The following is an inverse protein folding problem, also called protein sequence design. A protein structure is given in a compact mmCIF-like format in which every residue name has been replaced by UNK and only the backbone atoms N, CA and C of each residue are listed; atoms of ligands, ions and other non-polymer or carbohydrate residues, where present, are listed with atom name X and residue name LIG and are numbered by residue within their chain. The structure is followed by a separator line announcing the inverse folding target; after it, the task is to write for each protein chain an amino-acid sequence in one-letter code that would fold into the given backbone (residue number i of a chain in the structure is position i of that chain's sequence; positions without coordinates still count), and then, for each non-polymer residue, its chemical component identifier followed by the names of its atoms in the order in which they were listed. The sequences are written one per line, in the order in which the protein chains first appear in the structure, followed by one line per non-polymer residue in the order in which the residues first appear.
data_IF_837934503803
#
_entry.id   IF_837934503803
#
_cell.length_a   1.000
_cell.length_b   1.000
_cell.length_c   1.000
_cell.angle_alpha   90.00
_cell.angle_beta   90.00
_cell.angle_gamma   90.00
#
_symmetry.space_group_name_H-M   'P 1'
#
loop_
_entity.id
_entity.type
_entity.pdbx_description
1 polymer ?
#
# COMPACT_ATOMS: atom_id res chain seq x y z
N UNK A 1 3.63 53.87 -51.62
CA UNK A 1 4.81 54.27 -50.11
C UNK A 1 3.98 53.10 -49.38
N UNK A 2 4.56 51.89 -49.29
CA UNK A 2 4.01 50.62 -48.60
C UNK A 2 4.34 51.42 -47.16
N UNK A 3 3.33 51.08 -46.19
CA UNK A 3 3.41 51.31 -44.90
C UNK A 3 4.81 50.45 -44.43
N UNK A 4 5.53 50.71 -44.13
CA UNK A 4 6.51 50.14 -43.01
C UNK A 4 5.97 49.38 -42.24
N UNK A 5 6.20 48.14 -41.93
CA UNK A 5 6.10 47.19 -41.03
C UNK A 5 6.37 47.67 -39.84
N UNK A 6 5.46 47.68 -38.74
CA UNK A 6 5.60 47.76 -37.40
C UNK A 6 6.52 46.96 -36.93
N UNK A 7 7.50 47.24 -36.31
CA UNK A 7 8.78 46.44 -35.54
C UNK A 7 8.24 46.35 -34.14
N UNK A 8 8.26 45.08 -33.51
CA UNK A 8 7.97 44.79 -31.72
C UNK A 8 9.39 45.15 -31.41
N UNK A 9 9.56 45.16 -30.17
CA UNK A 9 11.24 45.49 -29.59
C UNK A 9 11.21 44.63 -28.16
N UNK A 10 11.97 43.35 -28.41
CA UNK A 10 12.25 42.30 -27.37
C UNK A 10 13.03 42.94 -26.04
N UNK A 11 13.08 42.98 -25.23
CA UNK A 11 13.69 43.24 -24.52
C UNK A 11 15.06 41.49 -24.38
N UNK A 12 16.27 41.49 -23.97
CA UNK A 12 17.27 40.45 -24.11
C UNK A 12 16.97 39.40 -22.73
N UNK A 13 16.06 39.77 -22.05
CA UNK A 13 15.23 38.88 -21.02
C UNK A 13 14.31 37.92 -21.67
N UNK A 14 13.16 39.15 -22.05
CA UNK A 14 11.69 38.61 -23.21
C UNK A 14 12.38 37.28 -24.00
N UNK A 15 13.12 37.84 -25.20
CA UNK A 15 14.03 37.24 -26.37
C UNK A 15 14.73 35.64 -25.38
N UNK A 16 15.28 36.05 -24.95
CA UNK A 16 15.73 34.66 -23.70
C UNK A 16 14.49 33.54 -23.64
N UNK A 17 13.31 33.93 -22.67
CA UNK A 17 12.73 33.79 -22.27
C UNK A 17 11.56 33.07 -23.08
N UNK A 18 11.08 33.87 -24.26
CA UNK A 18 10.87 33.16 -25.35
C UNK A 18 11.91 31.77 -26.12
N UNK A 19 13.05 32.02 -26.32
CA UNK A 19 13.82 30.88 -27.15
C UNK A 19 13.66 29.70 -26.05
N UNK A 20 13.64 30.18 -24.63
CA UNK A 20 13.73 29.15 -23.63
C UNK A 20 12.49 28.59 -24.04
N UNK A 21 10.63 28.77 -23.70
CA UNK A 21 9.92 28.18 -23.98
C UNK A 21 9.40 27.79 -25.67
N UNK A 22 10.40 28.16 -26.72
CA UNK A 22 10.31 27.38 -28.00
C UNK A 22 11.51 25.67 -27.55
N UNK A 23 12.29 25.58 -27.07
CA UNK A 23 13.01 24.44 -26.36
C UNK A 23 12.48 23.45 -25.82
N UNK A 24 11.39 23.79 -24.57
CA UNK A 24 10.56 22.98 -23.53
C UNK A 24 9.78 21.83 -24.76
N UNK A 25 9.90 20.77 -24.15
CA UNK A 25 9.48 19.95 -24.43
C UNK A 25 7.91 19.54 -24.42
N UNK A 26 7.71 19.86 -23.02
CA UNK A 26 6.43 19.85 -22.34
C UNK A 26 5.88 20.82 -22.28
N UNK A 27 5.63 21.60 -23.30
CA UNK A 27 5.09 23.34 -23.53
C UNK A 27 3.69 22.79 -24.27
N UNK A 28 2.44 23.70 -24.11
CA UNK A 28 1.85 23.60 -25.60
C UNK A 28 2.15 23.93 -26.92
N UNK A 29 2.00 23.38 -28.03
CA UNK A 29 2.25 23.13 -29.13
C UNK A 29 1.89 24.75 -29.79
N UNK A 30 0.54 25.21 -29.53
CA UNK A 30 0.43 26.89 -29.58
C UNK A 30 1.39 27.81 -28.82
N UNK A 31 1.41 27.80 -27.14
CA UNK A 31 2.38 28.52 -26.56
C UNK A 31 4.21 28.67 -27.76
N UNK A 32 4.10 27.61 -28.23
CA UNK A 32 5.74 27.54 -28.69
C UNK A 32 5.29 27.94 -30.37
N UNK A 33 4.31 28.04 -31.09
CA UNK A 33 4.07 28.92 -32.16
C UNK A 33 3.90 30.24 -32.13
N UNK A 34 3.33 30.61 -30.80
CA UNK A 34 2.91 32.38 -30.66
C UNK A 34 4.35 32.82 -30.09
N UNK A 35 5.56 32.26 -29.46
CA UNK A 35 7.04 32.52 -28.99
C UNK A 35 7.53 32.67 -30.53
N UNK A 36 7.61 31.73 -31.16
CA UNK A 36 8.27 32.29 -33.00
C UNK A 36 7.77 32.87 -33.59
N UNK A 37 6.13 33.71 -33.50
CA UNK A 37 6.08 34.69 -34.35
C UNK A 37 6.34 36.01 -33.34
N UNK A 38 6.14 36.02 -32.04
CA UNK A 38 7.15 37.17 -31.17
C UNK A 38 8.51 37.61 -32.07
N UNK A 39 9.21 36.39 -31.75
CA UNK A 39 10.75 36.36 -32.37
C UNK A 39 11.08 36.86 -33.77
N UNK A 40 10.32 36.03 -34.51
CA UNK A 40 10.30 36.52 -36.41
C UNK A 40 9.29 38.12 -36.24
N UNK A 41 8.59 38.32 -35.69
CA UNK A 41 8.58 39.70 -35.51
C UNK A 41 9.19 40.86 -34.51
N UNK A 42 10.28 40.74 -33.83
CA UNK A 42 11.06 41.23 -33.81
C UNK A 42 12.12 41.30 -34.92
N UNK A 43 12.41 40.17 -35.55
CA UNK A 43 13.42 40.40 -36.43
C UNK A 43 13.31 41.20 -37.71
N UNK A 44 11.95 41.85 -37.53
CA UNK A 44 11.42 42.20 -38.89
C UNK A 44 10.44 42.37 -39.76
N UNK A 45 10.46 40.66 -39.89
CA UNK A 45 9.81 40.01 -40.73
C UNK A 45 8.32 40.01 -40.66
N UNK A 46 7.74 40.27 -42.22
CA UNK A 46 6.86 40.90 -42.44
C UNK A 46 4.99 39.92 -42.02
N UNK A 47 4.15 40.34 -41.37
CA UNK A 47 3.47 39.51 -41.16
C UNK A 47 2.70 38.24 -41.80
N UNK A 48 2.81 38.02 -42.92
CA UNK A 48 2.41 37.15 -44.19
C UNK A 48 3.66 36.52 -44.32
N UNK A 49 4.90 36.66 -44.29
CA UNK A 49 5.63 35.71 -44.23
C UNK A 49 6.10 35.48 -42.75
N UNK A 50 5.41 35.51 -41.38
CA UNK A 50 5.37 35.10 -40.56
C UNK A 50 4.55 33.91 -40.27
N UNK A 51 3.19 34.18 -41.44
CA UNK A 51 1.95 33.69 -41.38
C UNK A 51 2.65 32.34 -41.89
N UNK A 52 3.04 32.58 -43.41
CA UNK A 52 3.54 31.23 -43.91
C UNK A 52 4.66 30.33 -42.98
N UNK A 53 5.28 30.79 -42.50
CA UNK A 53 6.13 30.21 -41.69
C UNK A 53 5.99 29.36 -40.48
N UNK A 54 4.93 30.15 -39.87
CA UNK A 54 4.22 29.04 -38.51
C UNK A 54 3.36 28.75 -38.98
N UNK A 55 2.54 28.38 -39.98
CA UNK A 55 1.39 27.78 -40.50
C UNK A 55 0.06 28.36 -40.13
N UNK A 56 -0.03 29.62 -39.95
CA UNK A 56 -1.32 30.14 -39.21
C UNK A 56 -1.69 31.45 -40.49
N UNK A 57 -3.26 31.87 -39.95
CA UNK A 57 -4.04 32.48 -40.90
C UNK A 57 -3.43 34.19 -40.35
N UNK A 58 -2.89 35.13 -41.03
CA UNK A 58 -2.38 36.40 -40.82
C UNK A 58 -3.49 37.33 -39.33
N UNK A 59 -4.66 36.84 -39.54
CA UNK A 59 -5.44 37.20 -38.45
C UNK A 59 -4.62 36.58 -37.25
N UNK A 60 -4.60 35.09 -36.98
CA UNK A 60 -4.31 34.77 -35.72
C UNK A 60 -2.87 35.37 -35.20
N UNK A 61 -1.60 35.64 -36.26
CA UNK A 61 -0.50 35.96 -36.41
C UNK A 61 -0.60 37.65 -35.81
N UNK A 62 -1.51 37.85 -36.36
CA UNK A 62 -2.06 39.78 -35.78
C UNK A 62 -2.48 39.72 -34.80
N UNK A 63 -3.43 38.71 -34.20
CA UNK A 63 -4.13 38.59 -32.55
C UNK A 63 -2.97 38.90 -31.63
N UNK A 64 -1.90 37.58 -31.69
CA UNK A 64 -0.63 37.62 -31.02
C UNK A 64 0.50 38.70 -30.54
N UNK A 65 0.66 39.28 -31.95
CA UNK A 65 1.34 40.71 -31.67
C UNK A 65 0.73 41.89 -31.04
N UNK A 66 -0.52 41.80 -31.43
CA UNK A 66 -1.43 42.81 -30.40
C UNK A 66 -1.48 42.48 -29.39
N UNK A 67 -1.86 41.33 -28.78
CA UNK A 67 -1.48 40.74 -27.05
C UNK A 67 -0.35 41.35 -26.48
N UNK A 68 0.56 40.93 -27.61
CA UNK A 68 2.15 41.30 -27.00
C UNK A 68 2.43 43.04 -26.51
N UNK A 69 1.55 43.68 -27.41
CA UNK A 69 1.52 45.25 -27.39
C UNK A 69 0.65 45.47 -26.14
N UNK A 70 -0.66 45.08 -26.16
CA UNK A 70 -1.28 45.22 -24.96
C UNK A 70 -1.09 44.77 -23.29
N UNK A 71 0.06 44.09 -23.52
CA UNK A 71 -0.03 43.09 -22.20
C UNK A 71 1.15 42.34 -21.87
N UNK A 72 2.36 42.61 -23.14
CA UNK A 72 3.59 42.15 -22.91
C UNK A 72 3.51 40.47 -23.28
N UNK A 73 4.98 39.64 -22.97
CA UNK A 73 5.28 38.44 -23.58
C UNK A 73 3.93 37.59 -23.25
N UNK A 74 3.70 37.39 -21.46
CA UNK A 74 2.94 36.16 -21.19
C UNK A 74 1.53 36.31 -21.60
N UNK A 75 0.70 38.05 -21.75
CA UNK A 75 -0.03 37.45 -22.60
C UNK A 75 -0.77 37.44 -23.69
N UNK A 76 0.47 37.75 -24.48
CA UNK A 76 0.70 36.83 -26.05
C UNK A 76 0.61 35.21 -25.70
N UNK A 77 1.46 34.89 -24.71
CA UNK A 77 1.36 33.45 -24.88
C UNK A 77 0.59 32.80 -24.41
N UNK A 78 0.05 33.55 -23.61
CA UNK A 78 -1.23 32.53 -22.80
C UNK A 78 -2.43 33.11 -23.07
N UNK A 79 -3.85 31.83 -22.94
CA UNK A 79 -5.00 32.32 -23.04
C UNK A 79 -5.80 33.16 -21.52
N UNK A 80 -6.02 34.16 -21.33
CA UNK A 80 -7.03 34.59 -20.44
C UNK A 80 -7.68 33.49 -19.72
N UNK A 81 -7.38 33.52 -17.82
CA UNK A 81 -8.11 32.27 -17.40
C UNK A 81 -9.59 33.06 -17.56
N UNK A 82 -10.64 32.03 -18.15
CA UNK A 82 -12.21 31.67 -18.00
C UNK A 82 -12.53 31.94 -19.24
N UNK A 83 -11.73 31.45 -20.21
CA UNK A 83 -12.52 31.51 -21.85
C UNK A 83 -13.39 30.05 -21.82
N UNK A 84 -12.97 29.38 -21.12
CA UNK A 84 -13.10 27.90 -21.29
C UNK A 84 -15.21 28.20 -21.23
N UNK A 85 -16.09 26.41 -21.63
CA UNK A 85 -17.52 26.54 -21.36
C UNK A 85 -17.87 26.78 -19.72
N UNK A 86 -18.70 27.83 -19.67
CA UNK A 86 -18.92 28.24 -17.59
C UNK A 86 -19.13 26.40 -17.11
N UNK A 87 -18.84 26.38 -15.94
CA UNK A 87 -18.74 25.08 -15.75
C UNK A 87 -20.33 25.09 -15.03
N UNK A 88 -20.58 23.31 -15.99
CA UNK A 88 -22.16 23.27 -15.92
C UNK A 88 -22.66 23.21 -14.28
N UNK A 89 -21.47 22.45 -13.66
CA UNK A 89 -21.72 22.20 -12.06
C UNK A 89 -21.20 23.21 -11.08
N UNK A 90 -22.20 23.73 -10.43
CA UNK A 90 -21.63 25.18 -9.45
C UNK A 90 -21.10 24.35 -8.59
N UNK A 91 -19.85 25.46 -7.19
CA UNK A 91 -19.18 24.77 -6.45
C UNK A 91 -20.42 24.17 -5.24
N UNK A 92 -21.08 25.11 -4.87
CA UNK A 92 -22.36 24.81 -4.03
C UNK A 92 -23.25 23.12 -4.58
N UNK A 93 -23.61 22.80 -5.63
CA UNK A 93 -23.69 21.69 -7.02
C UNK A 93 -22.59 20.86 -6.16
N UNK A 94 -21.54 20.82 -6.20
CA UNK A 94 -20.44 19.69 -5.56
C UNK A 94 -20.45 19.67 -4.27
N UNK A 95 -20.32 20.73 -3.71
CA UNK A 95 -20.17 20.42 -1.97
C UNK A 95 -21.32 19.55 -1.54
N UNK A 96 -22.30 19.89 -1.95
CA UNK A 96 -23.77 19.03 -1.95
C UNK A 96 -23.54 17.45 -2.06
N UNK A 97 -23.28 17.20 -3.61
CA UNK A 97 -22.29 15.90 -3.69
C UNK A 97 -21.73 15.63 -2.99
N UNK A 98 -20.46 16.37 -2.48
CA UNK A 98 -19.38 15.63 -1.70
C UNK A 98 -19.56 15.06 -0.02
N UNK A 99 -20.58 16.24 0.12
CA UNK A 99 -21.49 16.42 1.76
C UNK A 99 -22.48 14.92 1.80
N UNK A 100 -23.51 14.41 0.63
CA UNK A 100 -23.55 13.00 0.63
C UNK A 100 -22.49 12.16 0.94
N UNK A 101 -21.61 12.59 -0.34
CA UNK A 101 -20.65 10.87 -0.28
C UNK A 101 -19.50 11.07 0.91
N UNK A 102 -19.70 11.80 1.94
CA UNK A 102 -19.21 11.69 3.00
C UNK A 102 -20.04 11.18 4.19
N UNK A 103 -20.95 11.25 3.98
CA UNK A 103 -22.34 10.36 4.88
C UNK A 103 -22.24 9.01 4.96
N UNK A 104 -22.37 8.18 5.94
CA UNK A 104 -23.19 6.64 5.72
C UNK A 104 -24.24 6.77 5.15
N UNK A 105 -24.19 5.62 3.92
CA UNK A 105 -25.41 5.23 3.09
C UNK A 105 -26.47 4.68 4.27
N UNK A 106 -26.21 4.51 5.11
CA UNK A 106 -26.74 3.47 5.66
C UNK A 106 -28.24 4.64 6.80
N UNK A 107 -27.17 6.03 6.50
CA UNK A 107 -27.82 7.21 7.50
C UNK A 107 -29.27 7.46 6.35
N UNK A 108 -29.15 7.41 5.60
CA UNK A 108 -30.16 7.75 4.04
C UNK A 108 -30.45 6.65 3.49
N UNK A 109 -30.94 5.57 4.67
CA UNK A 109 -31.65 4.52 4.45
C UNK A 109 -31.77 3.28 3.31
N UNK A 110 -30.28 3.16 3.09
CA UNK A 110 -29.61 2.08 2.56
C UNK A 110 -28.82 1.32 3.18
N UNK A 111 -29.20 0.20 2.76
CA UNK A 111 -28.50 -1.58 3.52
C UNK A 111 -26.37 -1.41 3.46
N UNK A 112 -26.12 -0.76 2.55
CA UNK A 112 -24.60 -0.65 2.48
C UNK A 112 -23.59 0.34 3.68
N UNK A 113 -22.71 -0.49 3.83
CA UNK A 113 -21.78 0.45 4.94
C UNK A 113 -21.06 1.79 3.69
N UNK A 114 -20.81 1.53 2.47
CA UNK A 114 -20.03 2.59 1.73
C UNK A 114 -20.53 2.28 0.75
N UNK A 115 -20.36 3.68 -0.06
CA UNK A 115 -20.76 4.22 -1.24
C UNK A 115 -20.20 3.25 -2.45
N UNK A 116 -20.91 2.66 -3.20
CA UNK A 116 -20.80 2.34 -4.71
C UNK A 116 -20.72 3.52 -5.28
N UNK A 117 -19.98 3.92 -6.34
CA UNK A 117 -20.33 5.32 -7.72
C UNK A 117 -21.60 5.03 -7.54
N UNK A 118 -22.58 3.91 -8.20
CA UNK A 118 -23.60 3.81 -9.35
C UNK A 118 -24.24 3.79 -7.82
N UNK A 119 -24.37 3.54 -6.75
CA UNK A 119 -25.39 3.80 -5.51
C UNK A 119 -25.56 5.15 -5.32
N UNK A 120 -24.29 5.66 -5.19
CA UNK A 120 -24.15 7.24 -4.35
C UNK A 120 -24.90 8.06 -5.95
N UNK A 121 -24.71 7.85 -7.33
CA UNK A 121 -25.12 8.88 -8.36
C UNK A 121 -26.67 8.47 -8.60
N UNK A 122 -26.69 7.44 -7.98
CA UNK A 122 -28.46 6.86 -8.34
C UNK A 122 -29.43 7.93 -7.08
N UNK A 123 -28.88 7.74 -5.82
CA UNK A 123 -29.16 9.14 -4.68
C UNK A 123 -29.26 10.07 -4.88
N UNK A 124 -27.73 10.72 -5.56
CA UNK A 124 -28.09 12.38 -6.35
C UNK A 124 -29.51 12.62 -7.15
N UNK A 125 -29.11 11.46 -8.27
CA UNK A 125 -30.03 12.28 -9.62
C UNK A 125 -31.56 11.72 -8.55
N UNK A 126 -31.70 10.86 -7.37
CA UNK A 126 -33.30 11.02 -6.98
C UNK A 126 -33.38 12.25 -6.02
N UNK A 127 -32.58 12.78 -5.22
CA UNK A 127 -32.89 13.65 -4.32
C UNK A 127 -32.62 14.73 -4.73
N UNK A 128 -31.80 15.45 -5.89
CA UNK A 128 -31.34 16.72 -6.53
C UNK A 128 -32.33 17.63 -6.25
N UNK A 129 -33.59 17.20 -7.45
CA UNK A 129 -34.66 18.31 -7.33
C UNK A 129 -35.09 18.58 -5.93
N UNK A 130 -35.44 17.49 -5.08
CA UNK A 130 -35.90 18.07 -3.59
C UNK A 130 -34.66 19.04 -2.82
N UNK A 131 -33.61 18.81 -2.89
CA UNK A 131 -32.71 19.22 -2.29
C UNK A 131 -32.43 21.19 -3.27
N UNK A 132 -33.04 21.63 -4.39
CA UNK A 132 -33.11 22.55 -5.11
C UNK A 132 -31.92 22.41 -6.19
N UNK A 133 -31.30 21.09 -6.29
CA UNK A 133 -30.52 20.93 -7.21
C UNK A 133 -30.52 20.76 -8.61
N UNK A 134 -31.81 20.99 -9.36
CA UNK A 134 -32.61 20.09 -10.40
C UNK A 134 -31.09 19.63 -11.36
N UNK A 135 -30.04 20.69 -11.69
CA UNK A 135 -29.10 19.60 -12.69
C UNK A 135 -28.77 18.25 -12.57
N UNK A 136 -28.56 18.04 -11.01
CA UNK A 136 -27.81 16.89 -10.88
C UNK A 136 -28.90 15.75 -10.80
N UNK A 137 -29.96 16.04 -11.03
CA UNK A 137 -30.92 14.79 -11.37
C UNK A 137 -30.82 13.47 -12.57
N UNK A 138 -29.91 14.20 -13.55
CA UNK A 138 -28.99 13.70 -14.56
C UNK A 138 -27.91 13.46 -14.82
N UNK A 139 -26.99 13.39 -13.51
CA UNK A 139 -25.76 13.30 -13.39
C UNK A 139 -25.15 12.02 -13.90
N UNK A 140 -24.05 12.21 -14.85
CA UNK A 140 -23.47 10.76 -14.69
C UNK A 140 -22.42 10.56 -13.85
N UNK A 141 -21.98 9.38 -13.75
CA UNK A 141 -21.24 8.46 -12.39
C UNK A 141 -19.40 9.15 -13.19
N UNK A 142 -19.42 9.25 -14.19
CA UNK A 142 -18.03 9.77 -14.34
C UNK A 142 -18.01 10.90 -13.80
N UNK A 143 -18.97 11.68 -14.48
CA UNK A 143 -19.15 13.18 -13.27
C UNK A 143 -19.11 12.94 -11.80
N UNK A 144 -20.08 12.37 -10.93
CA UNK A 144 -19.64 12.35 -9.97
C UNK A 144 -18.14 11.70 -9.19
N UNK A 145 -17.80 10.98 -10.41
CA UNK A 145 -16.06 10.34 -10.03
C UNK A 145 -15.13 11.86 -9.99
N UNK A 146 -15.48 12.53 -11.07
CA UNK A 146 -14.63 13.29 -11.30
C UNK A 146 -14.44 14.52 -10.31
N UNK A 147 -15.59 15.04 -9.78
CA UNK A 147 -15.93 15.79 -8.52
C UNK A 147 -15.29 15.32 -7.28
N UNK A 148 -15.38 14.08 -7.25
CA UNK A 148 -14.82 12.98 -5.95
C UNK A 148 -13.03 12.66 -5.51
N UNK A 149 -12.71 12.79 -7.05
CA UNK A 149 -11.35 12.85 -7.46
C UNK A 149 -10.73 13.83 -7.47
N UNK A 150 -11.53 15.41 -7.90
CA UNK A 150 -11.14 16.42 -7.77
C UNK A 150 -10.61 16.83 -5.89
N UNK A 151 -11.94 16.65 -4.93
CA UNK A 151 -11.63 16.38 -3.50
C UNK A 151 -11.27 15.55 -2.88
N UNK A 152 -10.38 14.67 -3.58
CA UNK A 152 -9.57 13.21 -3.08
C UNK A 152 -10.74 12.50 -2.20
N UNK A 153 -12.07 12.51 -2.45
CA UNK A 153 -12.59 11.50 -1.40
C UNK A 153 -12.75 10.09 -2.13
N UNK A 154 -12.77 9.34 -1.14
CA UNK A 154 -13.03 8.11 -1.87
C UNK A 154 -13.59 7.16 -0.54
N UNK A 155 -15.40 7.47 -1.02
CA UNK A 155 -16.41 6.68 -0.22
C UNK A 155 -16.79 5.56 -0.06
N UNK A 156 -16.01 5.26 -1.04
CA UNK A 156 -16.07 3.55 -1.72
C UNK A 156 -14.55 2.91 -0.55
N UNK A 157 -13.72 3.29 -0.35
CA UNK A 157 -12.67 2.45 0.37
C UNK A 157 -13.00 2.45 2.09
N UNK A 158 -12.57 1.91 2.62
CA UNK A 158 -12.45 1.81 4.04
C UNK A 158 -11.42 1.48 4.31
N UNK A 159 -10.49 2.36 5.13
CA UNK A 159 -9.60 2.39 5.48
C UNK A 159 -9.51 2.02 7.27
N UNK A 160 -8.89 1.50 8.32
CA UNK A 160 -8.47 0.57 9.41
C UNK A 160 -7.58 1.67 9.96
N UNK A 161 -7.75 2.66 11.10
CA UNK A 161 -7.38 2.47 11.99
C UNK A 161 -7.57 2.34 13.43
N UNK A 162 -6.69 2.42 14.25
CA UNK A 162 -6.97 2.05 15.39
C UNK A 162 -7.24 3.44 16.54
N UNK A 163 -8.05 3.37 17.23
CA UNK A 163 -8.34 4.49 18.43
C UNK A 163 -7.92 3.87 19.63
N UNK A 164 -8.36 2.86 19.60
CA UNK A 164 -7.98 2.41 21.36
C UNK A 164 -6.68 1.87 21.34
N UNK A 165 -5.68 2.78 21.59
CA UNK A 165 -4.69 2.17 21.20
C UNK A 165 -3.83 1.44 23.00
N UNK A 166 -3.10 0.26 22.83
CA UNK A 166 -2.94 0.37 24.43
C UNK A 166 -1.82 1.53 25.15
N UNK A 167 -2.70 1.20 26.65
CA UNK A 167 -2.09 2.69 27.11
C UNK A 167 -0.38 2.26 27.38
N UNK A 168 0.20 1.20 27.11
CA UNK A 168 2.02 0.97 27.57
C UNK A 168 2.30 0.72 26.47
N UNK A 169 1.72 1.16 25.33
CA UNK A 169 1.83 1.18 23.51
C UNK A 169 3.82 1.35 23.57
N UNK A 170 4.32 2.56 23.87
CA UNK A 170 5.30 2.81 23.66
C UNK A 170 6.23 2.40 24.41
N UNK A 171 5.86 1.92 25.97
CA UNK A 171 6.65 1.18 26.22
C UNK A 171 6.77 -0.36 26.27
N UNK A 172 6.27 -0.97 25.62
CA UNK A 172 5.90 -2.41 24.95
C UNK A 172 6.80 -2.58 23.97
N UNK A 173 6.77 -1.22 23.11
CA UNK A 173 7.20 -1.16 21.31
C UNK A 173 8.50 -0.87 22.11
N UNK A 174 9.12 -0.27 22.79
CA UNK A 174 10.88 0.44 23.68
C UNK A 174 11.34 -0.88 23.97
N UNK A 175 10.62 -2.13 25.09
CA UNK A 175 11.47 -3.09 25.64
C UNK A 175 11.58 -4.82 24.08
N UNK A 176 10.23 -4.46 23.41
CA UNK A 176 10.66 -5.07 21.80
C UNK A 176 12.05 -4.26 21.21
N UNK A 177 12.21 -3.27 21.00
CA UNK A 177 13.34 -2.75 20.60
C UNK A 177 14.73 -2.74 20.93
N UNK A 178 14.46 -2.77 22.24
CA UNK A 178 15.62 -3.20 23.06
C UNK A 178 16.00 -4.66 22.66
N UNK A 179 15.51 -5.85 23.07
CA UNK A 179 15.40 -6.92 23.01
C UNK A 179 16.41 -6.90 21.11
N UNK A 180 15.56 -6.59 20.75
CA UNK A 180 16.21 -6.16 19.20
C UNK A 180 17.50 -6.18 18.81
N UNK A 181 17.99 -4.52 19.21
CA UNK A 181 18.86 -3.70 19.69
C UNK A 181 20.37 -4.66 20.25
N UNK A 182 19.99 -5.33 21.43
CA UNK A 182 20.34 -6.28 22.61
C UNK A 182 20.78 -7.47 21.43
N UNK A 183 19.92 -7.60 20.74
CA UNK A 183 20.49 -9.14 19.85
C UNK A 183 21.04 -8.61 18.57
N UNK A 184 21.14 -7.46 18.34
CA UNK A 184 21.98 -6.48 16.93
C UNK A 184 23.10 -6.63 17.48
N UNK A 185 23.86 -6.48 18.33
CA UNK A 185 25.31 -6.35 19.51
C UNK A 185 25.65 -7.70 19.49
N UNK A 186 25.11 -8.71 19.55
CA UNK A 186 25.60 -9.91 19.24
C UNK A 186 25.96 -10.56 18.05
N UNK A 187 26.23 -9.90 17.09
CA UNK A 187 26.33 -10.03 15.72
C UNK A 187 27.65 -8.73 15.21
N UNK A 188 28.96 -9.66 14.03
CA UNK A 188 29.73 -8.70 14.29
C UNK A 188 29.28 -8.22 13.06
N UNK A 189 30.41 -7.11 12.15
CA UNK A 189 30.41 -6.70 11.07
C UNK A 189 29.92 -7.39 9.94
N UNK A 190 30.23 -8.67 9.83
CA UNK A 190 30.05 -9.82 9.08
C UNK A 190 28.56 -10.30 9.21
N UNK A 191 28.14 -10.00 9.94
CA UNK A 191 26.94 -10.48 10.23
C UNK A 191 27.04 -12.34 10.85
N UNK A 192 27.98 -12.36 11.58
CA UNK A 192 28.25 -13.64 12.00
C UNK A 192 27.92 -13.54 13.66
N UNK A 193 27.16 -14.55 14.29
CA UNK A 193 27.30 -14.98 15.44
C UNK A 193 28.57 -14.43 16.38
N UNK A 194 28.60 -13.36 17.24
CA UNK A 194 30.03 -13.60 18.04
C UNK A 194 29.63 -14.44 19.46
N UNK A 195 30.69 -15.34 19.58
CA UNK A 195 30.59 -16.44 20.72
C UNK A 195 30.38 -15.74 22.25
N UNK A 196 29.47 -17.01 22.98
CA UNK A 196 29.40 -16.23 24.23
C UNK A 196 30.72 -16.47 25.20
N UNK A 197 30.74 -15.84 26.04
CA UNK A 197 31.98 -16.17 27.04
C UNK A 197 31.68 -17.00 28.20
N UNK A 198 32.19 -17.86 28.27
CA UNK A 198 32.38 -18.72 29.16
C UNK A 198 31.25 -19.19 30.32
N UNK A 199 31.32 -17.65 30.74
CA UNK A 199 30.78 -17.53 32.17
C UNK A 199 29.42 -16.46 31.94
N UNK A 200 28.88 -16.21 30.73
CA UNK A 200 27.82 -15.60 30.35
C UNK A 200 26.93 -16.10 29.93
N UNK A 201 25.62 -16.42 31.11
CA UNK A 201 24.30 -16.65 30.76
C UNK A 201 23.67 -16.76 29.35
N UNK A 202 23.87 -17.52 28.08
CA UNK A 202 22.93 -17.62 27.25
C UNK A 202 21.57 -17.56 27.33
N UNK A 203 20.97 -16.36 26.37
CA UNK A 203 19.71 -16.44 26.15
C UNK A 203 19.48 -16.59 24.85
N UNK A 204 18.24 -17.34 24.41
CA UNK A 204 18.13 -17.58 22.82
C UNK A 204 17.11 -16.89 22.91
N UNK A 205 17.13 -16.08 21.55
CA UNK A 205 15.67 -15.04 21.54
C UNK A 205 14.58 -15.46 20.69
N UNK A 206 14.17 -15.71 20.84
CA UNK A 206 12.56 -16.46 19.72
C UNK A 206 11.40 -15.04 19.37
N UNK A 207 11.06 -14.95 18.37
CA UNK A 207 9.62 -14.91 18.00
C UNK A 207 9.08 -15.69 17.53
N UNK A 208 7.58 -15.29 18.40
CA UNK A 208 6.53 -16.41 18.31
C UNK A 208 5.56 -15.88 17.90
N UNK A 209 4.39 -17.18 17.09
CA UNK A 209 3.35 -16.37 16.95
C UNK A 209 2.41 -17.75 16.21
N UNK A 210 1.28 -17.85 16.16
CA UNK A 210 0.20 -18.88 16.06
C UNK A 210 -0.35 -18.02 14.41
N UNK A 211 -0.16 -19.44 13.51
CA UNK A 211 -1.16 -18.90 12.38
C UNK A 211 -2.29 -20.15 12.33
N UNK A 212 -3.48 -19.50 12.55
CA UNK A 212 -4.94 -20.45 12.88
C UNK A 212 -5.00 -20.73 11.35
N UNK A 213 -6.34 -21.48 11.34
CA UNK A 213 -6.89 -21.79 10.14
C UNK A 213 -6.57 -22.71 8.94
N UNK A 214 -5.12 -22.85 8.70
CA UNK A 214 -5.17 -23.43 7.93
C UNK A 214 -5.43 -24.66 6.85
N UNK A 215 -6.31 -23.94 5.68
CA UNK A 215 -7.28 -25.27 5.30
C UNK A 215 -6.64 -26.00 4.44
N UNK A 216 -6.67 -27.46 4.82
CA UNK A 216 -6.54 -28.54 3.68
C UNK A 216 -7.53 -29.00 3.08
N UNK A 217 -7.47 -28.58 1.25
CA UNK A 217 -8.47 -28.51 0.58
C UNK A 217 -7.87 -29.39 -0.39
N UNK A 218 -8.79 -29.96 -0.80
CA UNK A 218 -8.46 -31.73 -2.02
C UNK A 218 -9.38 -30.81 -3.28
N UNK A 219 -8.83 -31.12 -4.16
CA UNK A 219 -9.31 -31.82 -5.73
C UNK A 219 -10.36 -32.52 -5.88
N UNK A 220 -11.19 -32.14 -6.91
CA UNK A 220 -12.72 -32.84 -6.97
C UNK A 220 -12.48 -33.92 -8.33
N UNK A 221 -11.10 -33.47 -9.03
CA UNK A 221 -10.65 -34.08 -10.42
C UNK A 221 -9.05 -33.58 -10.19
N UNK A 222 -8.24 -33.96 -11.37
CA UNK A 222 -6.98 -33.03 -11.61
C UNK A 222 -6.71 -32.09 -11.95
N UNK A 223 -6.18 -31.26 -12.01
CA UNK A 223 -5.25 -30.15 -12.66
C UNK A 223 -4.80 -30.68 -14.06
N UNK A 224 -5.85 -29.65 -15.26
CA UNK A 224 -5.15 -29.67 -16.34
C UNK A 224 -3.86 -28.84 -16.55
N UNK A 225 -2.66 -29.44 -17.23
CA UNK A 225 -1.40 -28.92 -16.88
C UNK A 225 -1.62 -28.13 -17.96
N UNK A 226 -0.79 -27.03 -18.42
CA UNK A 226 -0.50 -25.94 -19.37
C UNK A 226 0.10 -27.04 -20.63
N UNK A 227 -0.34 -26.40 -21.61
CA UNK A 227 -0.24 -27.48 -23.17
C UNK A 227 -0.13 -26.31 -24.00
N UNK A 228 -0.31 -26.59 -25.88
CA UNK A 228 0.13 -26.03 -26.05
C UNK A 228 -1.16 -24.73 -26.80
N UNK A 229 -2.55 -25.75 -26.05
CA UNK A 229 -3.64 -24.69 -26.17
C UNK A 229 -4.25 -24.20 -25.46
N UNK A 230 -3.73 -24.77 -23.76
CA UNK A 230 -4.02 -24.09 -22.38
C UNK A 230 -2.21 -23.19 -21.74
N UNK A 231 -2.14 -22.08 -21.67
CA UNK A 231 -0.83 -21.53 -21.38
C UNK A 231 -0.61 -21.60 -19.66
N UNK A 232 -2.21 -21.84 -19.54
CA UNK A 232 -2.03 -21.67 -17.38
C UNK A 232 -2.30 -23.04 -16.57
N UNK A 233 -2.66 -23.19 -15.52
CA UNK A 233 -2.68 -24.63 -14.93
C UNK A 233 -4.44 -24.30 -14.73
N UNK A 234 -4.87 -25.11 -15.38
CA UNK A 234 -6.65 -24.91 -15.22
C UNK A 234 -6.93 -25.84 -13.98
N UNK A 235 -7.72 -25.70 -13.08
CA UNK A 235 -8.69 -26.15 -12.13
C UNK A 235 -10.03 -25.71 -12.14
N UNK A 236 -10.44 -27.03 -11.38
CA UNK A 236 -11.67 -27.02 -11.24
C UNK A 236 -12.18 -26.40 -9.79
N UNK A 237 -13.11 -25.50 -10.41
CA UNK A 237 -13.77 -24.33 -9.07
C UNK A 237 -14.05 -25.21 -7.82
N UNK A 238 -14.32 -26.49 -7.91
CA UNK A 238 -15.12 -27.24 -6.94
C UNK A 238 -13.82 -28.21 -6.23
N UNK A 239 -14.20 -28.15 -5.16
CA UNK A 239 -13.01 -28.56 -4.12
C UNK A 239 -13.59 -29.32 -2.86
N UNK A 240 -12.93 -30.42 -2.46
CA UNK A 240 -13.17 -30.99 -1.26
C UNK A 240 -12.51 -30.17 0.17
N UNK A 241 -13.28 -29.91 1.36
CA UNK A 241 -12.84 -29.39 2.95
C UNK A 241 -12.31 -30.56 3.83
N UNK A 242 -11.15 -30.73 4.31
CA UNK A 242 -10.51 -32.07 4.64
C UNK A 242 -10.55 -31.45 6.38
N UNK A 243 -10.86 -30.05 6.43
CA UNK A 243 -10.59 -29.56 7.53
C UNK A 243 -9.37 -28.40 7.91
N UNK A 244 -9.32 -27.57 9.01
CA UNK A 244 -8.58 -26.85 9.01
C UNK A 244 -7.06 -27.53 10.09
N UNK A 245 -6.00 -26.82 10.03
CA UNK A 245 -4.87 -26.73 11.06
C UNK A 245 -4.01 -25.45 11.80
N UNK A 246 -3.40 -25.65 12.74
CA UNK A 246 -2.71 -24.26 13.34
C UNK A 246 -1.38 -24.61 13.26
N UNK A 247 -1.18 -23.56 12.73
CA UNK A 247 0.71 -23.79 13.10
C UNK A 247 1.14 -22.85 14.67
N UNK A 248 1.43 -23.44 15.07
CA UNK A 248 2.57 -22.41 16.06
C UNK A 248 3.74 -22.57 15.85
N UNK A 249 4.43 -21.16 15.81
CA UNK A 249 6.08 -21.35 15.20
C UNK A 249 6.96 -20.24 16.34
N UNK A 250 7.89 -20.56 16.62
CA UNK A 250 9.10 -19.74 16.82
C UNK A 250 10.34 -19.44 16.06
N UNK A 251 10.56 -18.51 16.15
CA UNK A 251 12.10 -18.39 14.53
C UNK A 251 12.97 -17.92 15.94
N UNK A 252 13.99 -18.48 15.98
CA UNK A 252 15.03 -18.09 16.86
C UNK A 252 15.83 -17.09 16.14
N UNK A 253 16.09 -16.09 16.73
CA UNK A 253 16.66 -14.70 15.92
C UNK A 253 17.98 -14.50 15.87
N UNK A 254 18.65 -15.66 16.66
CA UNK A 254 20.26 -15.65 16.16
C UNK A 254 20.53 -16.65 15.26
N UNK A 255 19.99 -17.63 15.14
CA UNK A 255 20.08 -18.53 14.33
C UNK A 255 19.35 -18.88 12.50
N UNK A 256 18.22 -18.11 13.02
CA UNK A 256 16.90 -18.17 11.63
C UNK A 256 16.38 -19.31 11.70
N UNK A 257 16.52 -20.53 12.44
CA UNK A 257 16.00 -21.50 12.88
C UNK A 257 14.11 -21.36 13.03
N UNK A 258 13.40 -21.83 12.10
CA UNK A 258 12.47 -21.79 12.63
C UNK A 258 11.71 -23.51 13.08
N UNK A 259 10.78 -23.05 13.93
CA UNK A 259 10.70 -24.11 15.36
C UNK A 259 9.28 -24.26 15.20
N UNK A 260 8.69 -24.96 14.10
CA UNK A 260 7.07 -25.61 14.07
C UNK A 260 6.68 -26.68 15.44
N UNK A 261 5.52 -26.23 15.35
CA UNK A 261 4.49 -27.25 16.22
C UNK A 261 2.96 -27.22 15.18
N UNK A 262 2.70 -27.93 14.53
CA UNK A 262 1.52 -28.30 13.92
C UNK A 262 0.39 -29.15 14.08
N UNK A 263 -0.88 -28.46 14.58
CA UNK A 263 -2.29 -29.24 15.20
C UNK A 263 -3.17 -28.89 14.77
N UNK A 264 -3.87 -29.49 15.01
CA UNK A 264 -6.18 -29.24 14.57
C UNK A 264 -6.51 -27.73 15.84
N UNK A 265 -5.64 -27.58 16.95
CA UNK A 265 -6.07 -26.71 17.47
C UNK A 265 -4.34 -25.40 17.69
N UNK A 266 -4.66 -24.34 18.41
CA UNK A 266 -3.79 -23.57 19.41
C UNK A 266 -4.25 -23.10 20.83
N UNK A 267 -4.76 -24.15 21.37
CA UNK A 267 -5.62 -23.68 23.02
C UNK A 267 -4.06 -23.60 23.70
N UNK A 268 -4.43 -23.17 25.38
CA UNK A 268 -2.72 -23.49 25.53
C UNK A 268 -2.36 -25.04 26.12
N UNK A 269 -2.74 -25.65 25.41
CA UNK A 269 -2.26 -27.14 25.64
C UNK A 269 -1.13 -27.11 24.80
N UNK A 270 -1.42 -27.34 23.37
CA UNK A 270 -0.47 -26.76 21.93
C UNK A 270 0.42 -25.96 22.59
N UNK A 271 0.05 -24.56 23.10
CA UNK A 271 1.05 -23.80 23.73
C UNK A 271 2.15 -24.52 24.57
N UNK A 272 1.75 -24.64 25.51
CA UNK A 272 2.45 -25.46 26.75
C UNK A 272 2.76 -26.87 26.13
N UNK A 273 2.61 -27.43 24.62
CA UNK A 273 3.61 -28.56 24.39
C UNK A 273 4.40 -27.76 23.21
N UNK A 274 4.40 -26.95 22.81
CA UNK A 274 5.68 -25.97 22.26
C UNK A 274 6.04 -25.23 22.69
N UNK A 275 5.96 -25.02 24.55
CA UNK A 275 7.21 -24.32 25.43
C UNK A 275 7.69 -25.58 25.42
N UNK A 276 7.32 -27.03 26.03
CA UNK A 276 8.23 -28.01 26.01
C UNK A 276 9.33 -28.38 25.20
N UNK A 277 8.88 -28.19 23.77
CA UNK A 277 9.61 -28.76 22.46
C UNK A 277 10.80 -27.46 23.07
N UNK A 278 10.63 -25.84 23.02
CA UNK A 278 11.68 -25.14 23.34
C UNK A 278 12.67 -25.32 24.12
N UNK A 279 12.18 -26.11 25.60
CA UNK A 279 12.88 -26.52 26.43
C UNK A 279 13.79 -27.80 26.13
N UNK A 280 13.22 -28.64 25.44
CA UNK A 280 14.13 -29.57 25.15
C UNK A 280 15.18 -29.19 24.23
N UNK A 281 14.91 -28.07 23.14
CA UNK A 281 16.28 -27.63 22.26
C UNK A 281 17.12 -27.49 22.61
N UNK A 282 16.99 -26.64 23.82
CA UNK A 282 18.16 -25.97 24.23
C UNK A 282 18.61 -26.05 25.97
N UNK A 283 20.20 -25.99 25.84
CA UNK A 283 20.17 -26.30 26.95
C UNK A 283 19.31 -25.97 28.74
N UNK A 284 19.72 -26.70 29.73
CA UNK A 284 18.81 -26.30 30.72
C UNK A 284 19.40 -25.07 31.42
N UNK A 285 20.76 -24.64 31.32
CA UNK A 285 21.24 -23.77 31.94
C UNK A 285 20.81 -22.25 31.07
N UNK A 286 20.43 -22.31 30.49
CA UNK A 286 20.13 -21.04 28.92
C UNK A 286 18.41 -20.72 29.59
N UNK A 287 18.54 -19.48 29.42
CA UNK A 287 17.16 -18.58 29.09
C UNK A 287 16.82 -18.82 27.53
N UNK A 288 15.71 -18.76 27.75
CA UNK A 288 14.25 -18.58 26.39
C UNK A 288 13.74 -17.41 26.61
N UNK A 289 13.76 -16.67 25.69
CA UNK A 289 13.08 -15.28 25.41
C UNK A 289 12.04 -15.43 24.60
N UNK A 290 10.98 -15.24 24.82
CA UNK A 290 9.91 -14.75 23.32
C UNK A 290 9.38 -13.45 23.29
N UNK A 291 9.78 -13.44 22.02
CA UNK A 291 8.80 -12.11 21.46
C UNK A 291 7.73 -12.61 20.99
N UNK A 292 6.15 -11.95 21.78
CA UNK A 292 5.06 -12.75 21.61
C UNK A 292 3.87 -11.57 21.45
N UNK A 293 2.57 -12.02 21.00
CA UNK A 293 1.63 -10.88 21.11
C UNK A 293 0.98 -10.92 22.70
N UNK A 294 0.15 -10.76 22.57
CA UNK A 294 -1.05 -10.48 24.20
C UNK A 294 -1.92 -11.32 23.96
N UNK A 295 -2.36 -13.05 23.26
CA UNK A 295 -3.12 -13.72 23.11
C UNK A 295 -3.14 -14.16 24.92
N UNK A 296 -4.59 -13.95 25.11
CA UNK A 296 -5.30 -15.05 26.61
C UNK A 296 -4.54 -15.87 26.35
N UNK A 297 -4.16 -17.05 25.87
CA UNK A 297 -3.26 -18.32 26.31
C UNK A 297 -1.54 -18.34 26.65
N UNK A 298 -1.49 -17.11 26.22
CA UNK A 298 0.50 -17.06 26.88
C UNK A 298 -0.13 -16.58 28.43
N UNK A 299 -1.00 -16.13 28.55
CA UNK A 299 -1.53 -15.81 30.33
C UNK A 299 -1.84 -16.72 30.80
N UNK A 300 -2.57 -17.57 30.72
CA UNK A 300 -3.90 -19.04 30.91
C UNK A 300 -3.11 -19.40 32.01
N UNK A 301 -4.03 -19.73 33.04
CA UNK A 301 -3.80 -20.57 34.56
C UNK A 301 -3.52 -21.64 34.05
N UNK A 302 -3.24 -22.41 33.28
CA UNK A 302 -2.69 -23.62 32.71
C UNK A 302 -1.06 -23.37 32.35
N UNK A 303 -1.06 -22.07 31.30
CA UNK A 303 0.20 -22.12 31.12
C UNK A 303 0.95 -21.30 32.26
N UNK A 304 0.62 -20.52 33.08
CA UNK A 304 1.48 -20.62 34.46
C UNK A 304 1.75 -21.62 35.09
N UNK A 305 0.40 -22.38 35.48
CA UNK A 305 1.13 -23.56 36.18
C UNK A 305 2.34 -24.31 35.87
N UNK A 306 2.28 -24.49 33.87
CA UNK A 306 3.56 -25.01 33.62
C UNK A 306 4.62 -24.03 33.50
N UNK A 307 4.95 -22.59 33.61
CA UNK A 307 5.89 -21.84 33.88
C UNK A 307 6.53 -22.03 35.19
N UNK A 308 5.46 -22.44 36.39
CA UNK A 308 6.06 -22.06 37.94
C UNK A 308 6.53 -23.50 37.46
N UNK A 309 6.92 -24.51 36.85
CA UNK A 309 7.99 -25.92 37.19
C UNK A 309 8.84 -25.69 36.48
N UNK A 310 8.81 -24.72 36.37
CA UNK A 310 10.39 -23.41 35.36
C UNK A 310 10.98 -22.77 35.07
N UNK A 311 11.29 -22.28 36.60
CA UNK A 311 11.79 -21.31 37.39
C UNK A 311 13.05 -20.49 36.66
N UNK A 312 12.68 -19.11 35.86
CA UNK A 312 13.60 -18.34 35.31
C UNK A 312 14.14 -18.69 33.94
N UNK A 313 13.51 -20.25 33.33
CA UNK A 313 13.63 -20.28 32.15
C UNK A 313 13.14 -19.54 30.88
N UNK A 314 11.65 -19.35 31.16
CA UNK A 314 11.69 -18.76 29.93
C UNK A 314 10.87 -16.50 30.52
N UNK A 315 11.36 -16.56 29.58
CA UNK A 315 11.06 -14.75 29.64
C UNK A 315 10.13 -14.33 28.46
N UNK A 316 9.47 -13.84 29.01
CA UNK A 316 8.36 -12.92 27.79
C UNK A 316 8.26 -11.82 27.70
N UNK A 317 8.50 -11.19 26.03
CA UNK A 317 8.68 -9.79 25.76
C UNK A 317 7.09 -9.42 25.05
N UNK A 318 5.98 -8.98 25.75
CA UNK A 318 4.89 -8.82 24.91
C UNK A 318 4.94 -7.53 23.98
N UNK A 319 4.42 -8.00 22.87
CA UNK A 319 4.29 -6.33 21.40
C UNK A 319 3.17 -5.39 22.32
N UNK A 320 3.32 -4.42 22.07
CA UNK A 320 1.48 -4.21 22.56
C UNK A 320 1.10 -4.52 21.10
N UNK A 321 -0.88 -4.12 21.80
CA UNK A 321 -1.98 -4.23 21.55
C UNK A 321 -1.57 -3.48 20.44
N UNK A 322 -2.18 -4.21 18.61
CA UNK A 322 -2.15 -3.11 17.65
C UNK A 322 -0.69 -3.32 17.21
N UNK A 323 0.27 -4.02 17.87
CA UNK A 323 1.80 -3.82 17.40
C UNK A 323 2.23 -5.06 16.72
N UNK A 324 1.67 -6.05 16.09
CA UNK A 324 1.90 -7.43 15.78
C UNK A 324 2.92 -7.14 14.65
N UNK A 325 2.80 -6.00 13.51
CA UNK A 325 4.30 -5.59 12.80
C UNK A 325 5.91 -5.64 13.48
N UNK A 326 5.50 -5.72 15.30
CA UNK A 326 7.23 -5.87 15.83
C UNK A 326 7.52 -7.44 15.89
N UNK A 327 6.39 -8.43 15.98
CA UNK A 327 6.95 -9.41 15.47
C UNK A 327 7.13 -10.06 14.83
N UNK A 328 8.46 -10.24 14.47
CA UNK A 328 9.17 -11.07 13.42
C UNK A 328 8.73 -12.12 12.77
N UNK A 329 7.89 -12.86 13.13
CA UNK A 329 7.49 -14.46 12.72
C UNK A 329 6.48 -13.98 11.81
N UNK A 330 6.03 -12.95 11.89
CA UNK A 330 4.66 -12.78 10.55
C UNK A 330 5.73 -12.87 9.31
N UNK A 331 6.19 -12.16 9.36
CA UNK A 331 7.51 -11.94 7.88
C UNK A 331 7.89 -13.44 7.18
N UNK A 332 7.70 -14.38 8.15
CA UNK A 332 7.97 -15.74 7.98
C UNK A 332 6.64 -16.61 7.32
N UNK A 333 5.55 -16.15 8.49
CA UNK A 333 4.31 -16.74 7.69
C UNK A 333 4.02 -15.79 6.33
N UNK A 334 4.05 -14.54 6.10
CA UNK A 334 3.83 -14.57 4.61
C UNK A 334 4.46 -14.72 3.75
N UNK A 335 5.92 -15.14 4.10
CA UNK A 335 6.56 -16.01 2.95
C UNK A 335 5.81 -17.00 2.68
N UNK A 336 5.91 -18.15 3.76
CA UNK A 336 5.14 -19.29 4.42
C UNK A 336 3.88 -19.79 3.20
N UNK A 337 3.11 -18.62 3.37
CA UNK A 337 1.84 -17.94 2.56
C UNK A 337 1.90 -17.82 1.02
N UNK A 338 2.73 -17.22 0.64
CA UNK A 338 3.46 -16.78 -0.83
C UNK A 338 3.91 -17.92 -1.20
N UNK A 339 4.97 -19.27 -0.65
CA UNK A 339 5.78 -19.60 -1.03
C UNK A 339 4.76 -21.34 -1.35
N UNK A 340 4.01 -21.63 -0.69
CA UNK A 340 3.19 -22.92 -0.15
C UNK A 340 2.23 -22.81 -0.09
N UNK A 341 1.78 -22.09 0.78
CA UNK A 341 0.09 -22.10 0.61
C UNK A 341 -0.76 -21.99 -0.16
N UNK A 342 -0.38 -20.97 -0.96
CA UNK A 342 -1.15 -19.98 -1.71
C UNK A 342 -1.29 -21.61 -3.18
N UNK A 343 -2.62 -21.22 -3.27
CA UNK A 343 -3.28 -22.75 -4.20
C UNK A 343 -3.12 -23.91 -3.99
N UNK A 344 -2.35 -23.94 -2.91
CA UNK A 344 -2.17 -25.86 -2.16
C UNK A 344 -3.08 -26.12 -2.11
N UNK A 345 -3.26 -27.64 -2.79
CA UNK A 345 -4.03 -28.78 -2.88
C UNK A 345 -3.70 -29.67 -1.87
N UNK A 346 -4.21 -30.77 -1.48
CA UNK A 346 -3.55 -32.08 -0.89
C UNK A 346 -4.91 -32.85 -0.80
N UNK A 347 -4.63 -34.36 -1.05
CA UNK A 347 -5.26 -35.52 -0.49
C UNK A 347 -6.10 -35.33 0.41
N UNK A 348 -4.66 -35.43 1.33
CA UNK A 348 -5.30 -35.59 3.14
C UNK A 348 -4.63 -34.07 4.16
N UNK A 349 -5.29 -34.30 5.05
CA UNK A 349 -4.65 -33.27 5.82
C UNK A 349 -3.40 -33.27 6.57
N UNK A 350 -2.96 -34.58 6.29
CA UNK A 350 -1.51 -35.21 6.94
C UNK A 350 -0.71 -34.74 5.67
N UNK A 351 -0.72 -34.73 4.74
CA UNK A 351 0.18 -34.46 3.39
C UNK A 351 0.33 -32.86 3.24
N UNK A 352 -0.82 -32.17 3.68
CA UNK A 352 -1.01 -31.09 4.66
C UNK A 352 0.36 -30.53 5.74
N UNK A 353 0.18 -31.25 6.79
CA UNK A 353 1.31 -31.35 7.36
C UNK A 353 2.55 -31.41 7.23
N UNK A 354 2.70 -32.54 6.44
CA UNK A 354 3.87 -32.84 5.91
C UNK A 354 4.59 -31.73 5.05
N UNK A 355 3.51 -31.31 4.09
CA UNK A 355 4.31 -29.88 3.31
C UNK A 355 4.67 -28.54 4.15
N UNK A 356 3.90 -28.67 4.91
CA UNK A 356 4.30 -27.51 6.06
C UNK A 356 6.24 -27.78 6.54
N UNK A 357 6.32 -28.93 7.34
CA UNK A 357 7.28 -29.07 7.67
C UNK A 357 8.58 -29.41 6.43
N UNK A 358 8.27 -29.93 5.48
CA UNK A 358 9.48 -29.21 4.55
C UNK A 358 9.51 -28.18 4.07
N UNK A 359 8.30 -27.53 3.93
CA UNK A 359 8.43 -26.00 3.13
C UNK A 359 9.03 -25.41 4.64
N UNK A 360 9.41 -25.55 5.61
CA UNK A 360 10.18 -24.91 6.91
C UNK A 360 11.19 -25.26 6.78
N UNK A 361 12.29 -26.34 6.08
CA UNK A 361 13.49 -26.73 6.03
C UNK A 361 13.90 -26.07 5.11
N UNK A 362 13.10 -25.78 4.03
CA UNK A 362 13.87 -24.67 2.92
C UNK A 362 13.64 -23.14 3.27
N UNK A 363 12.48 -22.81 3.87
CA UNK A 363 12.38 -21.33 4.17
C UNK A 363 13.49 -20.77 5.84
N UNK A 364 13.88 -22.03 6.31
CA UNK A 364 14.88 -22.04 7.57
C UNK A 364 16.61 -21.85 7.14
N UNK A 365 16.60 -22.06 5.85
CA UNK A 365 18.30 -21.83 5.05
C UNK A 365 18.86 -20.09 5.86
N UNK A 366 19.66 -20.18 6.19
CA UNK A 366 20.08 -19.15 6.99
C UNK A 366 20.02 -17.37 5.95
N UNK A 367 19.05 -16.91 5.82
CA UNK A 367 18.91 -16.04 5.08
C UNK A 367 19.02 -14.87 6.15
N UNK A 368 20.20 -14.40 6.28
CA UNK A 368 20.57 -12.94 7.21
C UNK A 368 19.22 -12.39 7.63
N UNK A 369 19.05 -12.50 8.92
CA UNK A 369 17.60 -11.58 9.14
C UNK A 369 18.32 -9.77 9.06
N UNK A 370 17.62 -9.21 8.40
CA UNK A 370 17.56 -7.83 8.14
C UNK A 370 16.95 -7.47 8.90
N UNK A 371 17.46 -7.03 9.97
CA UNK A 371 17.39 -6.25 11.18
C UNK A 371 16.94 -4.77 10.46
N UNK A 372 15.87 -4.07 11.06
CA UNK A 372 15.32 -3.35 10.32
C UNK A 372 16.08 -2.05 10.56
N UNK A 373 17.01 -1.81 9.17
CA UNK A 373 17.79 -0.15 9.09
C UNK A 373 16.47 1.28 9.51
#
# INVERSE_FOLDING_TARGET
MGRKASTINLSEDERLYLETQMRARTIQAQTVIRARILLLKAEGISVDHIADKVGMNRKSVMLCINKYLEGGVENALFDAPGRGRNAEITDDEKAWIINIACQKPVNLGYSAEVWTRALLTKHINKFAEEAGHTRLSTISQSKVRTILEEADIKPNKITYYCENRDPDFDQKMHNVLLVYKQLSLQFDEKGQLIPFKEDEQVVHVLSYDEKPGIQAIANTTEDLLPDENHKTVSRDYEYKRLGTISLLAGIDLQTGEAIPLVKDKHSSKEYIEFLKILDSKYPETDRIRLVLDNLKVHSSEETRKYLATKPGRFEFVFTPKHGSWLNLVEGFFSKLTRQMLKGIRVKTKDELVQRIYLSLIHISEPTRPRLIS
#
